data_IF_593393467650
#
_entry.id   IF_593393467650
#
_cell.length_a   1.000
_cell.length_b   1.000
_cell.length_c   1.000
_cell.angle_alpha   90.00
_cell.angle_beta   90.00
_cell.angle_gamma   90.00
#
_symmetry.space_group_name_H-M   'P 1'
#
loop_
_entity.id
_entity.type
_entity.pdbx_description
1 polymer ?
#
# COMPACT_ATOMS: atom_id res chain seq x y z
N UNK A 1 -6.53 13.00 10.84
CA UNK A 1 -6.43 11.93 10.16
C UNK A 1 -6.51 12.29 8.20
N UNK A 2 -5.08 11.05 8.23
CA UNK A 2 -4.65 11.26 6.96
C UNK A 2 -5.12 9.90 6.16
N UNK A 3 -6.11 9.36 5.04
CA UNK A 3 -5.40 7.97 4.30
C UNK A 3 -4.45 8.29 3.52
N UNK A 4 -3.51 7.56 3.61
CA UNK A 4 -2.54 7.38 2.15
C UNK A 4 -2.80 5.90 2.01
N UNK A 5 -3.39 6.06 0.28
CA UNK A 5 -3.95 5.18 -1.04
C UNK A 5 -2.84 5.55 -1.60
N UNK A 6 -1.94 3.92 -2.09
CA UNK A 6 -1.35 4.00 -3.24
C UNK A 6 -1.47 2.54 -4.09
N UNK A 7 -1.38 2.66 -5.54
CA UNK A 7 -1.98 1.41 -6.42
C UNK A 7 -0.61 1.25 -6.76
N UNK A 8 0.21 -0.04 -7.04
CA UNK A 8 1.36 -0.87 -7.67
C UNK A 8 0.26 -1.75 -8.60
N UNK A 9 1.60 -1.42 -9.40
CA UNK A 9 1.43 -2.56 -11.05
C UNK A 9 2.64 -3.67 -10.98
N UNK A 10 2.90 -4.45 -10.77
CA UNK A 10 4.04 -5.55 -10.57
C UNK A 10 4.06 -5.57 -11.86
N UNK A 11 5.45 -5.59 -12.34
CA UNK A 11 6.75 -5.73 -13.39
C UNK A 11 6.27 -6.86 -14.03
N UNK A 12 6.18 -7.09 -15.40
CA UNK A 12 5.73 -8.91 -15.98
C UNK A 12 6.67 -10.18 -15.10
N UNK A 13 7.46 -9.81 -15.10
CA UNK A 13 9.00 -10.45 -14.57
C UNK A 13 9.16 -10.98 -13.00
N UNK A 14 7.80 -10.51 -12.28
CA UNK A 14 7.99 -10.29 -10.48
C UNK A 14 6.36 -10.62 -10.54
N UNK A 15 6.73 -11.69 -9.15
CA UNK A 15 5.70 -12.46 -8.61
C UNK A 15 5.06 -11.73 -7.56
N UNK A 16 3.84 -11.10 -7.49
CA UNK A 16 3.02 -10.04 -6.81
C UNK A 16 3.03 -11.02 -5.60
N UNK A 17 3.05 -11.37 -4.82
CA UNK A 17 3.33 -11.76 -3.09
C UNK A 17 4.61 -11.40 -3.17
N UNK A 18 6.03 -11.78 -3.52
CA UNK A 18 7.04 -11.11 -3.23
C UNK A 18 6.84 -9.82 -2.83
N UNK A 19 6.61 -9.09 -4.10
CA UNK A 19 6.04 -7.81 -4.14
C UNK A 19 5.52 -7.61 -2.89
N UNK A 20 4.04 -8.16 -2.48
CA UNK A 20 3.14 -7.71 -1.43
C UNK A 20 4.19 -8.04 -0.07
N UNK A 21 4.98 -9.01 -0.06
CA UNK A 21 5.51 -9.46 1.50
C UNK A 21 7.00 -8.09 1.46
N UNK A 22 6.99 -7.44 0.17
CA UNK A 22 7.90 -6.28 0.19
C UNK A 22 7.98 -4.83 1.01
N UNK A 23 6.60 -4.79 -0.11
CA UNK A 23 5.65 -3.71 0.83
C UNK A 23 4.65 -3.48 2.51
N UNK A 24 4.88 -4.74 2.50
CA UNK A 24 4.58 -4.84 4.35
C UNK A 24 5.61 -4.79 4.88
N UNK A 25 6.72 -4.92 4.87
CA UNK A 25 8.03 -4.20 5.26
C UNK A 25 7.93 -2.83 6.28
N UNK A 26 6.97 -2.17 5.10
CA UNK A 26 6.79 -0.25 5.30
C UNK A 26 6.24 -0.45 6.57
N UNK A 27 5.03 -1.04 6.78
CA UNK A 27 4.20 -1.14 7.53
C UNK A 27 5.11 -1.56 9.27
N UNK A 28 6.67 -1.81 8.93
CA UNK A 28 7.72 -1.76 10.45
C UNK A 28 7.91 -0.24 10.83
N UNK A 29 7.19 0.59 9.69
CA UNK A 29 8.61 2.33 9.59
C UNK A 29 6.97 2.82 11.43
N UNK A 30 7.36 3.55 12.21
CA UNK A 30 6.37 4.10 13.07
C UNK A 30 5.78 5.29 12.16
N UNK A 31 4.75 5.53 12.88
CA UNK A 31 4.26 6.57 12.78
C UNK A 31 2.47 6.60 12.00
N UNK A 32 2.73 5.38 10.99
CA UNK A 32 1.20 4.92 10.50
C UNK A 32 0.31 4.02 11.69
N UNK A 33 -0.85 4.69 12.10
CA UNK A 33 -1.92 4.09 12.87
C UNK A 33 -2.33 2.88 12.13
N UNK A 34 -2.71 2.38 11.16
CA UNK A 34 -2.73 1.43 10.56
C UNK A 34 -1.87 1.15 9.14
N UNK A 35 -1.55 0.06 8.92
CA UNK A 35 -1.21 -0.63 7.20
C UNK A 35 -1.11 -1.69 7.25
N UNK A 36 -1.56 -1.74 5.79
CA UNK A 36 -2.06 -3.03 5.48
C UNK A 36 -1.82 -2.87 3.37
N UNK A 37 -1.34 -3.79 2.82
CA UNK A 37 -0.79 -4.33 1.88
C UNK A 37 -1.57 -5.59 1.10
N UNK A 38 -2.80 -5.36 0.43
CA UNK A 38 -3.57 -6.07 -0.24
C UNK A 38 -3.86 -6.42 -1.70
N UNK A 39 -3.90 -6.92 -2.29
CA UNK A 39 -4.26 -7.74 -3.46
C UNK A 39 -5.28 -7.23 -4.23
N UNK A 40 -5.64 -6.10 -5.06
CA UNK A 40 -7.05 -6.11 -6.20
C UNK A 40 -7.59 -7.27 -6.38
N UNK A 41 -8.71 -7.73 -6.11
CA UNK A 41 -9.52 -8.18 -6.83
C UNK A 41 -9.74 -8.45 -7.46
N UNK A 42 -9.76 -7.15 -9.15
CA UNK A 42 -9.94 -7.41 -9.52
C UNK A 42 -11.99 -7.34 -10.08
N UNK A 43 -12.65 -6.94 -9.75
CA UNK A 43 -13.77 -7.40 -9.65
C UNK A 43 -14.79 -6.15 -9.86
N UNK A 44 -14.15 -5.05 -10.09
CA UNK A 44 -14.50 -3.34 -10.43
C UNK A 44 -14.63 -3.73 -11.64
N UNK A 45 -15.44 -2.87 -12.92
CA UNK A 45 -15.50 -2.78 -14.14
C UNK A 45 -14.18 -1.54 -15.05
N UNK A 46 -13.59 -1.11 -13.65
CA UNK A 46 -12.09 -0.42 -14.41
C UNK A 46 -10.98 -0.59 -13.29
N UNK A 47 -10.52 -0.05 -13.27
CA UNK A 47 -9.15 -0.11 -12.04
C UNK A 47 -8.19 -1.53 -12.10
N UNK A 48 -8.62 -2.49 -13.16
CA UNK A 48 -8.17 -3.79 -12.83
C UNK A 48 -6.58 -4.24 -13.38
N UNK A 49 -5.81 -3.01 -13.75
CA UNK A 49 -4.74 -2.98 -14.21
C UNK A 49 -3.24 -2.63 -13.21
N UNK A 50 -4.32 -2.75 -12.01
CA UNK A 50 -3.77 -2.49 -10.37
C UNK A 50 -3.36 -3.86 -10.13
N UNK A 51 -2.22 -4.10 -9.11
CA UNK A 51 -2.38 -5.54 -8.49
C UNK A 51 -2.11 -5.73 -7.15
N UNK A 52 -1.77 -4.81 -6.35
CA UNK A 52 -1.63 -4.19 -5.25
C UNK A 52 -2.33 -2.86 -5.01
N UNK A 53 -2.75 -2.21 -3.71
CA UNK A 53 -3.28 -1.43 -2.63
C UNK A 53 -2.49 -1.66 -1.57
N UNK A 54 -1.40 -0.12 -1.54
CA UNK A 54 -1.30 -0.04 0.05
C UNK A 54 -2.05 0.96 0.22
N UNK A 55 -2.73 0.32 1.61
CA UNK A 55 -3.07 1.44 2.61
C UNK A 55 -2.74 1.90 4.22
N UNK A 56 -2.77 2.94 4.33
CA UNK A 56 -2.05 3.52 5.59
C UNK A 56 -2.82 4.59 5.72
N UNK A 57 -3.00 4.33 7.67
CA UNK A 57 -3.43 5.68 8.02
C UNK A 57 -2.68 6.45 9.14
N UNK A 58 -2.71 7.61 8.99
CA UNK A 58 -2.11 8.95 9.73
C UNK A 58 -2.26 9.38 10.50
N UNK A 59 -2.32 9.94 11.82
CA UNK A 59 -2.88 10.79 12.51
C UNK A 59 -3.12 12.14 12.46
N UNK A 60 -1.84 12.69 11.20
CA UNK A 60 -1.73 14.24 10.84
C UNK A 60 -0.48 14.15 9.98
N UNK A 61 -0.13 15.46 9.52
CA UNK A 61 0.46 15.95 8.57
C UNK A 61 1.91 15.57 9.28
N UNK A 62 2.30 16.00 10.62
CA UNK A 62 3.62 15.18 10.84
C UNK A 62 4.19 14.29 11.50
N UNK A 63 2.92 13.45 11.37
CA UNK A 63 3.10 11.93 11.34
C UNK A 63 3.07 11.35 9.54
N UNK A 64 2.93 11.96 9.04
CA UNK A 64 2.88 11.25 7.76
C UNK A 64 4.36 11.66 7.51
N UNK A 65 4.91 13.01 7.59
CA UNK A 65 6.29 13.63 7.42
C UNK A 65 6.76 12.62 8.16
N UNK A 66 7.33 12.74 9.04
CA UNK A 66 7.97 11.59 9.79
C UNK A 66 8.13 10.10 9.25
N UNK A 67 6.86 9.60 8.75
CA UNK A 67 6.92 8.30 8.31
C UNK A 67 7.73 8.11 6.48
N UNK A 68 7.31 9.42 5.75
CA UNK A 68 8.18 9.52 4.44
C UNK A 68 9.80 9.58 4.50
#
# INVERSE_FOLDING_TARGET
MIRHIVFFSVKPDQDIDVVRKGLEQLGTIPYSDVFEVLPNSKVDPMGNAIDLVVYAEFKDEEALFAYK
#
